data_IF_797572855497
#
_entry.id   IF_797572855497
#
_cell.length_a   1.000
_cell.length_b   1.000
_cell.length_c   1.000
_cell.angle_alpha   90.00
_cell.angle_beta   90.00
_cell.angle_gamma   90.00
#
_symmetry.space_group_name_H-M   'P 1'
#
loop_
_entity.id
_entity.type
_entity.pdbx_description
1 polymer ?
#
# COMPACT_ATOMS: atom_id res chain seq x y z
N UNK A 1 26.74 -4.75 -0.27
CA UNK A 1 25.62 -4.49 0.28
C UNK A 1 24.53 -5.78 0.01
N UNK A 2 24.22 -6.27 0.59
CA UNK A 2 22.99 -6.87 0.24
C UNK A 2 21.59 -6.05 1.00
N UNK A 3 20.61 -6.23 0.06
CA UNK A 3 19.42 -5.66 -0.61
C UNK A 3 18.20 -6.77 0.24
N UNK A 4 17.54 -5.58 1.08
CA UNK A 4 16.48 -6.36 2.26
C UNK A 4 15.64 -6.81 1.71
N UNK A 5 15.00 -6.38 0.05
CA UNK A 5 14.29 -6.88 -0.92
C UNK A 5 14.78 -8.16 -1.38
N UNK A 6 16.04 -8.62 -1.43
CA UNK A 6 16.89 -9.23 -2.19
C UNK A 6 16.91 -10.85 -0.82
N UNK A 7 16.71 -10.25 0.31
CA UNK A 7 16.50 -11.22 1.49
C UNK A 7 15.43 -11.39 1.44
N UNK A 8 14.47 -10.93 1.33
CA UNK A 8 12.72 -11.61 1.35
C UNK A 8 12.43 -11.88 0.06
N UNK A 9 13.18 -12.08 -0.78
CA UNK A 9 13.08 -12.73 -2.25
C UNK A 9 13.37 -13.74 -1.66
N UNK A 10 14.65 -13.98 -0.60
CA UNK A 10 14.99 -15.39 -1.00
C UNK A 10 14.43 -16.29 0.15
N UNK A 11 14.01 -15.39 1.02
CA UNK A 11 13.11 -16.24 1.84
C UNK A 11 11.47 -16.37 1.44
N UNK A 12 10.73 -15.60 0.33
CA UNK A 12 9.79 -15.92 -0.43
C UNK A 12 10.20 -17.33 -1.47
N UNK A 13 11.00 -17.59 -2.04
CA UNK A 13 11.32 -18.84 -2.80
C UNK A 13 11.05 -19.92 -2.14
N UNK A 14 12.02 -20.11 -0.65
CA UNK A 14 11.98 -20.99 0.37
C UNK A 14 10.52 -21.10 0.88
N UNK A 15 9.76 -20.47 0.18
CA UNK A 15 8.24 -20.12 1.06
C UNK A 15 8.23 -20.61 2.70
N UNK A 16 8.95 -19.36 3.03
CA UNK A 16 9.01 -19.01 4.60
C UNK A 16 8.10 -17.89 4.97
N UNK A 17 7.47 -16.61 3.57
CA UNK A 17 6.73 -15.98 3.74
C UNK A 17 6.08 -16.05 2.49
N UNK A 18 4.20 -15.28 2.75
CA UNK A 18 3.68 -15.51 1.66
C UNK A 18 3.56 -14.43 1.14
N UNK A 19 3.66 -14.45 -0.48
CA UNK A 19 3.89 -13.11 -1.26
C UNK A 19 3.34 -11.91 -0.82
N UNK A 20 1.95 -11.81 -0.19
CA UNK A 20 1.87 -10.96 0.07
C UNK A 20 2.41 -10.13 1.69
N UNK A 21 3.12 -11.38 2.36
CA UNK A 21 3.93 -10.76 3.45
C UNK A 21 5.44 -10.03 2.96
N UNK A 22 5.72 -10.85 2.08
CA UNK A 22 6.80 -10.28 0.90
C UNK A 22 6.59 -9.02 0.52
N UNK A 23 5.63 -9.06 -0.04
CA UNK A 23 5.15 -7.37 -0.41
C UNK A 23 5.48 -6.35 0.45
N UNK A 24 4.50 -6.76 1.71
CA UNK A 24 4.28 -5.69 2.81
C UNK A 24 5.37 -4.82 2.99
N UNK A 25 6.46 -6.33 3.25
CA UNK A 25 7.77 -6.47 4.09
C UNK A 25 9.25 -5.33 3.00
N UNK A 26 8.64 -5.52 1.68
CA UNK A 26 9.39 -4.95 0.50
C UNK A 26 9.45 -3.57 0.15
N UNK A 27 10.93 -2.59 0.05
CA UNK A 27 10.73 -1.72 -0.25
C UNK A 27 10.32 -1.81 -1.67
N UNK A 28 10.64 -2.07 -2.60
CA UNK A 28 10.00 -2.08 -4.14
C UNK A 28 9.45 -3.32 -4.40
N UNK A 29 8.02 -2.52 -4.14
CA UNK A 29 6.67 -3.11 -4.21
C UNK A 29 5.94 -3.70 -5.88
N UNK A 30 7.02 -2.63 -6.91
CA UNK A 30 6.91 -3.73 -8.17
C UNK A 30 7.19 -4.66 -8.52
N UNK A 31 8.63 -5.52 -7.84
CA UNK A 31 9.02 -6.50 -8.05
C UNK A 31 8.09 -7.72 -7.46
N UNK A 32 7.39 -7.46 -6.31
CA UNK A 32 6.97 -8.39 -5.69
C UNK A 32 5.55 -8.51 -6.30
N UNK A 33 4.40 -7.50 -6.69
CA UNK A 33 3.03 -7.32 -7.31
C UNK A 33 2.89 -8.57 -8.50
N UNK A 34 3.94 -8.58 -8.81
CA UNK A 34 4.08 -10.10 -10.01
C UNK A 34 3.83 -11.27 -9.47
N UNK A 35 4.14 -11.38 -8.07
CA UNK A 35 4.00 -12.58 -7.49
C UNK A 35 2.58 -12.68 -6.54
N UNK A 36 1.48 -12.02 -6.56
CA UNK A 36 0.39 -11.78 -5.90
C UNK A 36 -0.76 -12.07 -6.43
N UNK A 37 -1.42 -12.42 -5.90
CA UNK A 37 -2.97 -12.93 -6.91
C UNK A 37 -3.70 -11.82 -7.20
N UNK A 38 -4.34 -12.20 -8.16
CA UNK A 38 -5.61 -10.51 -8.99
C UNK A 38 -6.02 -9.82 -7.88
N UNK A 39 -6.53 -10.26 -7.00
CA UNK A 39 -7.59 -10.10 -5.76
C UNK A 39 -6.52 -8.74 -4.56
N UNK A 40 -5.46 -9.24 -4.33
CA UNK A 40 -4.22 -8.30 -3.24
C UNK A 40 -3.14 -7.72 -4.51
N UNK A 41 -3.26 -8.14 -5.99
CA UNK A 41 -2.79 -7.10 -6.37
C UNK A 41 -3.38 -5.44 -6.87
N UNK A 42 -4.47 -5.56 -6.60
CA UNK A 42 -5.68 -4.43 -5.72
C UNK A 42 -5.20 -3.81 -4.86
N UNK A 43 -5.17 -4.45 -3.88
CA UNK A 43 -4.61 -3.87 -2.69
C UNK A 43 -3.66 -3.16 -3.30
N UNK A 44 -2.12 -3.71 -3.73
CA UNK A 44 -1.13 -2.64 -4.14
C UNK A 44 -1.80 -1.59 -4.50
N UNK A 45 -2.52 -1.48 -5.06
CA UNK A 45 -3.65 0.17 -5.22
C UNK A 45 -3.66 0.55 -3.94
N UNK A 46 -3.67 -0.07 -3.39
CA UNK A 46 -4.96 1.05 -2.04
C UNK A 46 -3.58 0.91 -0.67
N UNK A 47 -2.41 0.46 -0.80
CA UNK A 47 -1.34 0.41 -0.06
C UNK A 47 -0.01 1.77 -0.53
N UNK A 48 -0.33 3.09 -0.82
CA UNK A 48 -0.24 4.03 -0.39
C UNK A 48 0.52 4.93 -2.13
N UNK A 49 -0.41 4.36 -2.84
CA UNK A 49 -0.92 5.97 -3.75
C UNK A 49 -2.04 6.09 -3.14
N UNK A 50 -1.91 6.91 -2.89
CA UNK A 50 -3.40 8.08 -2.68
C UNK A 50 -4.24 7.74 -3.21
N UNK A 51 -5.55 7.07 -3.37
CA UNK A 51 -6.30 7.26 -4.14
C UNK A 51 -6.75 8.52 -4.80
N UNK A 52 -6.22 8.96 -5.64
CA UNK A 52 -7.34 10.36 -6.05
C UNK A 52 -8.54 10.28 -6.31
N UNK A 53 -9.34 10.20 -5.38
CA UNK A 53 -10.50 9.99 -5.03
C UNK A 53 -11.43 9.88 -4.49
N UNK A 54 -10.72 10.40 -3.11
CA UNK A 54 -11.66 10.37 -2.10
C UNK A 54 -11.11 11.61 -1.18
N UNK A 55 -10.48 12.86 -1.46
CA UNK A 55 -10.16 13.88 -0.61
C UNK A 55 -10.18 15.34 -1.34
N UNK A 56 -11.79 16.07 -1.43
CA UNK A 56 -12.33 16.87 -1.73
C UNK A 56 -13.82 17.73 -1.42
N UNK A 57 -14.50 16.76 -0.27
CA UNK A 57 -15.36 16.69 0.39
C UNK A 57 -14.92 18.29 0.77
N UNK A 58 -14.96 19.37 0.67
CA UNK A 58 -14.60 20.62 1.88
C UNK A 58 -15.55 20.88 2.65
N UNK A 59 -15.05 20.60 3.94
CA UNK A 59 -16.31 20.64 4.63
C UNK A 59 -17.29 22.15 5.12
N UNK A 60 -18.07 21.73 4.46
CA UNK A 60 -19.12 23.00 5.26
C UNK A 60 -19.14 23.34 6.63
N UNK A 61 -18.33 23.94 6.88
CA UNK A 61 -18.22 24.51 7.95
C UNK A 61 -19.07 25.84 7.92
N UNK A 62 -20.23 25.31 8.82
CA UNK A 62 -21.27 25.88 9.17
C UNK A 62 -20.90 26.60 10.76
N UNK A 63 -20.30 27.98 10.61
CA UNK A 63 -20.06 28.92 11.28
C UNK A 63 -21.47 29.86 11.59
N UNK A 64 -22.58 29.08 12.47
CA UNK A 64 -23.30 30.27 12.94
C UNK A 64 -22.84 30.57 14.35
N UNK A 65 -22.38 31.78 14.38
CA UNK A 65 -22.32 33.07 15.88
C UNK A 65 -22.99 34.08 15.14
N UNK A 66 -24.05 34.45 14.71
CA UNK A 66 -24.26 35.28 16.41
C UNK A 66 -24.48 36.82 15.95
N UNK A 67 -25.45 37.99 15.62
CA UNK A 67 -25.97 38.76 16.19
C UNK A 67 -25.27 39.83 17.00
N UNK A 68 -24.91 40.77 16.34
CA UNK A 68 -25.35 41.94 17.46
C UNK A 68 -25.16 43.69 16.31
#
# INVERSE_FOLDING_TARGET
MQFMDDAIFAILQKGIVSPHEAFMKAIDKNRFKQYLPAEEAALGNAAGSVPDDEQKLPGNFVKQQRRA
#
